data_IF_937451210572
#
_entry.id   IF_937451210572
#
_cell.length_a   1.000
_cell.length_b   1.000
_cell.length_c   1.000
_cell.angle_alpha   90.00
_cell.angle_beta   90.00
_cell.angle_gamma   90.00
#
_symmetry.space_group_name_H-M   'P 1'
#
loop_
_entity.id
_entity.type
_entity.pdbx_description
1 polymer ?
#
# COMPACT_ATOMS: atom_id res chain seq x y z
N UNK A 1 34.10 -59.03 32.75
CA UNK A 1 33.79 -57.79 33.80
C UNK A 1 32.85 -57.72 33.02
N UNK A 2 31.85 -58.34 33.83
CA UNK A 2 30.68 -57.99 35.35
C UNK A 2 29.42 -56.98 34.52
N UNK A 3 28.61 -57.17 34.96
CA UNK A 3 27.41 -57.91 35.56
C UNK A 3 26.25 -57.36 35.30
N UNK A 4 25.37 -58.09 34.26
CA UNK A 4 24.32 -59.03 34.64
C UNK A 4 23.47 -58.55 35.91
N UNK A 5 21.98 -58.35 36.09
CA UNK A 5 20.70 -58.68 36.22
C UNK A 5 19.70 -58.00 35.90
N UNK A 6 18.45 -57.72 35.23
CA UNK A 6 17.20 -59.00 35.57
C UNK A 6 16.09 -58.06 36.62
N UNK A 7 15.01 -58.33 36.43
CA UNK A 7 13.61 -58.77 35.50
C UNK A 7 12.51 -58.29 35.72
N UNK A 8 11.30 -57.27 35.01
CA UNK A 8 9.61 -57.85 35.37
C UNK A 8 9.35 -57.61 34.03
N UNK A 9 8.14 -58.68 33.67
CA UNK A 9 7.08 -58.73 32.76
C UNK A 9 5.75 -58.40 33.31
N UNK A 10 5.04 -58.07 33.05
CA UNK A 10 3.61 -58.42 32.85
C UNK A 10 3.35 -58.20 31.45
N UNK A 11 2.23 -59.07 31.37
CA UNK A 11 1.60 -59.33 29.68
C UNK A 11 0.23 -59.44 30.35
N UNK A 12 -0.99 -59.12 29.71
CA UNK A 12 -2.14 -58.93 29.51
C UNK A 12 -3.02 -58.64 27.82
N UNK A 13 -3.60 -58.31 27.35
CA UNK A 13 -4.02 -59.24 26.09
C UNK A 13 -5.14 -58.37 25.25
N UNK A 14 -5.32 -59.02 24.52
CA UNK A 14 -6.26 -58.50 23.15
C UNK A 14 -7.20 -58.63 23.50
N UNK A 15 -8.83 -57.90 22.98
CA UNK A 15 -9.32 -58.02 22.06
C UNK A 15 -10.11 -57.36 20.87
N UNK A 16 -9.41 -57.49 19.37
CA UNK A 16 -11.01 -57.65 18.38
C UNK A 16 -12.13 -56.44 18.50
N UNK A 17 -12.05 -56.24 17.70
CA UNK A 17 -12.54 -56.61 15.85
C UNK A 17 -11.96 -55.44 15.14
N UNK A 18 -11.76 -55.65 13.88
CA UNK A 18 -11.73 -55.57 12.64
C UNK A 18 -13.09 -55.96 11.71
N UNK A 19 -13.54 -55.59 10.91
CA UNK A 19 -14.56 -56.15 10.10
C UNK A 19 -14.43 -54.93 9.12
N UNK A 20 -13.79 -54.87 7.49
CA UNK A 20 -14.52 -56.06 6.62
C UNK A 20 -14.57 -55.21 5.18
N UNK A 21 -13.70 -55.18 3.82
CA UNK A 21 -13.29 -55.63 3.33
C UNK A 21 -14.04 -55.96 1.67
N UNK A 22 -13.80 -54.75 1.05
CA UNK A 22 -13.59 -55.11 -0.27
C UNK A 22 -14.62 -55.61 -1.70
N UNK A 23 -14.55 -55.33 -2.56
CA UNK A 23 -15.10 -55.01 -3.93
C UNK A 23 -16.33 -55.64 -4.34
N UNK A 24 -17.32 -55.62 -5.54
CA UNK A 24 -16.74 -55.49 -7.05
C UNK A 24 -17.96 -55.00 -7.92
N UNK A 25 -17.38 -53.79 -8.97
CA UNK A 25 -18.42 -54.60 -10.10
C UNK A 25 -19.68 -54.14 -10.89
N UNK A 26 -19.99 -53.06 -11.09
CA UNK A 26 -20.64 -53.49 -12.80
C UNK A 26 -21.89 -52.89 -12.18
N UNK A 27 -22.49 -51.82 -13.15
CA UNK A 27 -23.52 -51.51 -14.03
C UNK A 27 -23.52 -50.21 -15.26
N UNK A 28 -23.06 -50.48 -16.57
CA UNK A 28 -22.73 -49.02 -17.27
C UNK A 28 -24.25 -49.21 -17.83
N UNK A 29 -25.00 -47.94 -17.54
CA UNK A 29 -26.04 -47.34 -18.75
C UNK A 29 -26.14 -46.14 -18.80
N UNK A 30 -26.03 -46.09 -19.94
CA UNK A 30 -26.19 -44.55 -20.82
C UNK A 30 -26.76 -43.53 -20.05
N UNK A 31 -26.49 -42.78 -19.74
CA UNK A 31 -26.97 -41.11 -20.21
C UNK A 31 -26.18 -40.15 -20.29
N UNK A 32 -25.96 -39.47 -21.49
CA UNK A 32 -25.29 -37.87 -21.64
C UNK A 32 -26.01 -36.56 -20.98
N UNK A 33 -24.96 -36.11 -20.26
CA UNK A 33 -25.36 -34.51 -19.88
C UNK A 33 -24.18 -34.16 -19.31
N UNK A 34 -23.57 -32.91 -19.98
CA UNK A 34 -22.84 -31.52 -19.55
C UNK A 34 -22.76 -31.41 -18.04
N UNK A 35 -21.95 -31.71 -17.60
CA UNK A 35 -21.64 -31.17 -15.95
C UNK A 35 -20.65 -29.87 -16.30
N UNK A 36 -20.79 -28.64 -16.94
CA UNK A 36 -20.65 -27.56 -16.38
C UNK A 36 -20.32 -27.54 -14.62
N UNK A 37 -19.17 -27.37 -14.17
CA UNK A 37 -18.84 -26.79 -12.62
C UNK A 37 -19.78 -25.85 -12.18
N UNK A 38 -21.04 -25.83 -11.60
CA UNK A 38 -21.66 -24.72 -10.63
C UNK A 38 -20.37 -24.55 -9.86
N UNK A 39 -20.36 -22.98 -10.40
CA UNK A 39 -19.93 -22.01 -8.73
C UNK A 39 -20.53 -21.97 -7.92
N UNK A 40 -20.30 -22.75 -6.53
CA UNK A 40 -21.12 -22.21 -5.53
C UNK A 40 -21.38 -20.68 -5.42
N UNK A 41 -21.55 -19.93 -6.20
CA UNK A 41 -22.17 -18.61 -5.83
C UNK A 41 -23.33 -18.84 -4.39
N UNK A 42 -22.67 -18.92 -3.17
CA UNK A 42 -23.68 -18.76 -2.06
C UNK A 42 -24.42 -17.67 -2.43
N UNK A 43 -25.95 -17.29 -2.42
CA UNK A 43 -26.24 -16.76 -2.50
C UNK A 43 -26.52 -15.80 -0.70
N UNK A 44 -26.29 -14.79 -0.44
CA UNK A 44 -26.31 -14.23 1.09
C UNK A 44 -27.84 -14.58 1.48
N UNK A 45 -28.37 -15.52 2.67
CA UNK A 45 -29.35 -16.16 3.00
C UNK A 45 -30.30 -14.58 3.69
N UNK A 46 -31.70 -14.53 2.92
CA UNK A 46 -32.54 -13.29 3.22
C UNK A 46 -32.67 -13.04 5.06
N UNK A 47 -32.17 -13.19 5.67
CA UNK A 47 -32.16 -13.00 7.10
C UNK A 47 -30.72 -12.23 7.50
N UNK A 48 -29.84 -12.24 6.68
CA UNK A 48 -28.52 -11.31 6.67
C UNK A 48 -29.30 -9.70 6.70
N UNK A 49 -29.55 -9.24 5.84
CA UNK A 49 -30.06 -8.09 5.51
C UNK A 49 -31.15 -7.72 6.61
N UNK A 50 -31.41 -8.54 7.85
CA UNK A 50 -31.35 -7.68 9.12
C UNK A 50 -30.57 -8.04 10.12
N UNK A 51 -29.28 -8.06 9.96
CA UNK A 51 -28.39 -8.42 10.62
C UNK A 51 -27.47 -7.36 11.09
N UNK A 52 -27.53 -7.45 12.63
CA UNK A 52 -27.38 -5.99 12.99
C UNK A 52 -26.08 -5.25 12.35
N UNK A 53 -25.36 -4.47 11.92
CA UNK A 53 -24.39 -4.44 11.36
C UNK A 53 -22.96 -3.90 12.58
N UNK A 54 -23.49 -4.00 13.85
CA UNK A 54 -22.15 -3.91 15.05
C UNK A 54 -21.45 -4.92 15.10
N UNK A 55 -21.96 -6.05 14.01
CA UNK A 55 -21.15 -7.76 14.50
C UNK A 55 -19.97 -7.82 13.88
N UNK A 56 -20.10 -6.94 11.78
CA UNK A 56 -19.58 -6.82 10.78
C UNK A 56 -18.21 -6.92 10.85
N UNK A 57 -17.69 -5.74 11.98
CA UNK A 57 -16.49 -5.88 12.50
C UNK A 57 -15.32 -7.05 12.79
N UNK A 58 -16.26 -8.09 13.39
CA UNK A 58 -15.58 -9.13 13.70
C UNK A 58 -16.00 -10.45 12.92
N UNK A 59 -16.96 -10.19 11.67
CA UNK A 59 -16.95 -11.19 11.04
C UNK A 59 -16.20 -10.77 9.83
N UNK A 60 -15.93 -9.56 9.17
CA UNK A 60 -15.50 -9.17 8.12
C UNK A 60 -14.23 -10.39 7.83
N UNK A 61 -12.94 -10.93 9.14
CA UNK A 61 -11.61 -11.22 8.74
C UNK A 61 -12.30 -13.34 8.29
N UNK A 62 -13.86 -13.31 8.55
CA UNK A 62 -14.20 -15.01 8.55
C UNK A 62 -15.25 -14.87 7.67
N UNK A 63 -15.85 -14.02 7.19
CA UNK A 63 -17.15 -14.05 6.19
C UNK A 63 -16.42 -14.80 4.66
N UNK A 64 -16.99 -15.31 4.21
CA UNK A 64 -16.56 -15.51 2.40
C UNK A 64 -16.61 -14.67 1.74
N UNK A 65 -15.55 -14.40 0.86
CA UNK A 65 -14.99 -13.23 -0.03
C UNK A 65 -16.53 -12.62 -0.86
N UNK A 66 -17.34 -13.44 -0.79
CA UNK A 66 -18.44 -13.22 -2.21
C UNK A 66 -19.41 -12.86 -1.04
N UNK A 67 -19.90 -12.78 0.14
CA UNK A 67 -20.17 -12.07 0.81
C UNK A 67 -19.83 -10.51 0.91
N UNK A 68 -18.86 -10.35 1.36
CA UNK A 68 -18.11 -8.93 1.45
C UNK A 68 -18.27 -8.44 0.39
N UNK A 69 -17.89 -9.02 -0.81
CA UNK A 69 -18.30 -8.57 -2.12
C UNK A 69 -19.79 -7.78 -2.74
N UNK A 70 -20.94 -8.55 -2.00
CA UNK A 70 -22.04 -8.37 -1.92
C UNK A 70 -22.34 -7.16 -1.27
N UNK A 71 -21.83 -7.37 -0.19
CA UNK A 71 -22.21 -5.79 0.89
C UNK A 71 -21.60 -4.99 0.28
N UNK A 72 -20.17 -4.64 -0.58
CA UNK A 72 -19.65 -3.57 -1.07
C UNK A 72 -20.25 -2.95 -1.88
N UNK A 73 -20.98 -4.10 -2.72
CA UNK A 73 -21.80 -4.04 -3.89
C UNK A 73 -22.90 -3.06 -4.11
N UNK A 74 -23.77 -3.67 -2.46
CA UNK A 74 -25.43 -3.30 -2.08
C UNK A 74 -25.13 -1.83 -1.02
N UNK A 75 -23.89 -1.63 -0.45
CA UNK A 75 -23.46 -0.37 -0.21
C UNK A 75 -23.25 0.89 -1.01
N UNK A 76 -22.54 0.39 -2.32
CA UNK A 76 -22.17 1.07 -3.34
C UNK A 76 -23.52 1.65 -4.33
N UNK A 77 -24.30 0.74 -4.65
CA UNK A 77 -25.83 1.12 -5.22
C UNK A 77 -26.92 1.83 -4.35
N UNK A 78 -26.19 1.83 -3.26
CA UNK A 78 -27.12 2.82 -2.18
C UNK A 78 -26.63 4.32 -1.90
N UNK A 79 -25.42 4.41 -2.33
CA UNK A 79 -24.88 5.60 -2.60
C UNK A 79 -25.11 6.63 -3.89
N UNK A 80 -25.77 6.32 -4.51
CA UNK A 80 -25.94 6.88 -6.12
C UNK A 80 -27.07 7.68 -5.21
N UNK A 81 -26.29 9.51 -5.16
CA UNK A 81 -26.63 10.55 -6.13
C UNK A 81 -26.09 11.70 -5.98
N UNK A 82 -24.99 12.78 -6.89
CA UNK A 82 -24.53 13.52 -6.94
C UNK A 82 -23.01 13.19 -6.32
N UNK A 83 -22.29 13.80 -8.11
CA UNK A 83 -20.98 14.59 -8.18
C UNK A 83 -20.04 13.09 -8.93
N UNK A 84 -20.13 12.95 -10.40
CA UNK A 84 -18.73 12.57 -10.99
C UNK A 84 -18.37 11.07 -10.68
N UNK A 85 -19.29 10.11 -11.00
CA UNK A 85 -19.00 8.38 -11.63
C UNK A 85 -17.46 9.30 -12.35
N UNK A 86 -16.41 9.35 -11.83
CA UNK A 86 -15.17 9.13 -12.58
C UNK A 86 -14.76 7.34 -12.49
N UNK A 87 -14.43 6.75 -13.17
CA UNK A 87 -14.13 5.53 -12.72
C UNK A 87 -12.69 5.05 -12.49
N UNK A 88 -11.97 6.29 -12.12
CA UNK A 88 -10.43 6.59 -11.65
C UNK A 88 -10.54 6.86 -10.37
N UNK A 89 -11.75 7.31 -10.33
CA UNK A 89 -11.66 7.89 -8.24
C UNK A 89 -11.72 6.73 -7.34
N UNK A 90 -10.80 6.36 -7.00
CA UNK A 90 -10.79 5.03 -6.09
C UNK A 90 -12.51 5.32 -4.75
N UNK A 91 -13.25 4.90 -4.88
CA UNK A 91 -14.68 4.83 -4.18
C UNK A 91 -14.25 4.09 -2.70
N UNK A 92 -13.78 4.85 -1.70
CA UNK A 92 -13.73 4.19 -0.38
C UNK A 92 -15.90 4.37 -0.25
N UNK A 93 -15.75 3.03 0.52
CA UNK A 93 -17.12 3.08 0.44
C UNK A 93 -17.91 2.66 1.93
N UNK A 94 -18.49 3.20 2.55
CA UNK A 94 -18.61 3.21 4.00
C UNK A 94 -19.53 2.11 4.02
N UNK A 95 -19.54 0.93 4.40
CA UNK A 95 -20.36 -0.11 4.88
C UNK A 95 -21.11 -0.61 5.83
N UNK A 96 -21.01 0.43 7.26
CA UNK A 96 -21.38 0.30 8.68
C UNK A 96 -20.68 1.19 9.26
N UNK A 97 -21.26 1.43 10.33
CA UNK A 97 -20.77 2.92 11.49
C UNK A 97 -19.38 2.39 11.63
N UNK A 98 -18.57 1.20 11.64
CA UNK A 98 -17.50 0.91 11.80
C UNK A 98 -15.96 0.43 10.56
N UNK A 99 -17.04 0.15 9.40
CA UNK A 99 -15.90 -0.65 8.27
C UNK A 99 -16.52 0.53 7.31
N UNK A 100 -15.23 0.65 6.50
CA UNK A 100 -15.07 1.30 4.99
C UNK A 100 -14.25 0.57 4.19
N UNK A 101 -14.58 0.36 2.81
CA UNK A 101 -13.87 -0.48 1.69
C UNK A 101 -13.27 0.24 0.85
N UNK A 102 -12.53 -0.01 0.48
CA UNK A 102 -11.48 0.51 -0.75
C UNK A 102 -11.41 -0.97 -1.53
N UNK A 103 -12.00 -0.50 -2.98
CA UNK A 103 -11.80 -1.02 -3.99
C UNK A 103 -11.71 -0.94 -5.48
N UNK A 104 -10.68 -1.35 -6.20
CA UNK A 104 -10.02 -1.08 -7.19
C UNK A 104 -9.00 -1.96 -7.71
N UNK A 105 -8.60 -1.64 -8.99
CA UNK A 105 -7.07 -2.36 -9.69
C UNK A 105 -5.75 -1.33 -9.30
N UNK A 106 -5.97 -0.19 -8.55
CA UNK A 106 -5.06 0.07 -7.80
C UNK A 106 -5.04 -0.63 -6.25
N UNK A 107 -5.75 -1.32 -5.36
CA UNK A 107 -5.97 -1.75 -4.26
C UNK A 107 -5.36 -3.01 -4.20
N UNK A 108 -3.91 -2.67 -3.26
CA UNK A 108 -2.69 -3.17 -3.36
C UNK A 108 -2.66 -3.89 -2.08
N UNK A 109 -2.00 -5.56 -2.09
CA UNK A 109 -1.55 -6.29 -0.78
C UNK A 109 -0.48 -5.38 -0.35
N UNK A 110 0.05 -4.44 -0.68
CA UNK A 110 1.46 -3.34 -0.09
C UNK A 110 1.11 -2.34 0.70
N UNK A 111 -0.52 -1.64 -0.04
CA UNK A 111 -1.36 -0.69 0.58
C UNK A 111 -1.98 -1.32 2.48
N UNK A 112 -2.58 -2.44 1.79
CA UNK A 112 -2.77 -3.39 3.48
C UNK A 112 -2.17 -3.53 4.36
N UNK A 113 -0.78 -4.16 4.00
CA UNK A 113 0.14 -4.73 4.58
C UNK A 113 0.65 -3.42 5.13
N UNK A 114 1.25 -2.38 4.35
CA UNK A 114 1.91 -1.34 5.39
C UNK A 114 0.95 -1.08 5.93
N UNK A 115 -0.16 -0.38 5.80
CA UNK A 115 -1.65 -0.09 7.00
C UNK A 115 -1.44 -0.34 7.96
N UNK A 116 -1.60 -2.02 7.87
CA UNK A 116 -1.81 -2.76 9.12
C UNK A 116 0.09 -2.54 10.12
N UNK A 117 0.75 -2.72 9.42
CA UNK A 117 2.41 -2.62 10.07
C UNK A 117 2.39 -1.63 10.52
N UNK A 118 1.92 0.15 9.89
CA UNK A 118 2.01 1.47 10.64
C UNK A 118 0.78 1.66 11.46
N UNK A 119 -0.19 0.40 11.70
CA UNK A 119 -1.44 0.20 13.11
C UNK A 119 -0.91 0.05 13.72
N UNK A 120 0.35 -1.13 13.51
CA UNK A 120 0.80 -1.82 14.84
C UNK A 120 1.69 -1.04 15.82
N UNK A 121 2.34 -0.51 15.18
CA UNK A 121 3.65 -0.05 15.41
C UNK A 121 4.11 1.64 15.74
N UNK A 122 2.78 2.82 14.99
CA UNK A 122 2.87 4.08 15.72
C UNK A 122 2.21 4.11 16.84
N UNK A 123 2.31 5.06 17.62
CA UNK A 123 1.94 5.64 19.03
C UNK A 123 0.38 6.09 18.47
N UNK A 124 -0.33 5.23 18.91
CA UNK A 124 -2.15 5.87 18.91
C UNK A 124 -2.12 7.30 19.34
N UNK A 125 -1.61 7.90 20.43
CA UNK A 125 -1.81 8.94 21.00
C UNK A 125 -1.41 9.74 20.14
N UNK A 126 -0.20 9.51 19.59
CA UNK A 126 0.75 10.87 18.13
C UNK A 126 -0.54 10.95 17.29
N UNK A 127 -0.47 9.75 16.35
CA UNK A 127 -1.25 9.46 14.99
C UNK A 127 -2.39 8.37 14.92
N UNK A 128 -3.64 8.80 14.37
CA UNK A 128 -4.29 7.13 14.32
C UNK A 128 -4.03 6.76 12.92
N UNK A 129 -4.21 5.46 12.70
CA UNK A 129 -4.09 4.72 11.68
C UNK A 129 -5.73 4.08 11.18
N UNK A 130 -5.95 3.53 10.12
CA UNK A 130 -7.21 2.93 10.52
C UNK A 130 -6.93 1.38 10.25
N UNK A 131 -7.39 0.51 11.85
CA UNK A 131 -6.96 -0.80 11.39
C UNK A 131 -7.85 -1.47 9.97
N UNK A 132 -6.53 -2.51 9.68
CA UNK A 132 -7.12 -3.00 8.50
C UNK A 132 -8.36 -4.65 9.12
N UNK A 133 -9.38 -4.61 8.50
CA UNK A 133 -9.75 -5.74 9.17
C UNK A 133 -9.06 -7.21 7.78
N UNK A 134 -9.63 -6.90 6.68
CA UNK A 134 -9.24 -7.84 5.22
C UNK A 134 -9.02 -7.15 4.50
N UNK A 135 -8.13 -7.64 3.25
CA UNK A 135 -7.79 -7.82 2.33
C UNK A 135 -7.46 -9.16 1.49
N UNK A 136 -8.45 -8.83 0.18
CA UNK A 136 -8.17 -10.28 -1.15
C UNK A 136 -8.22 -9.39 -2.09
N UNK A 137 -7.75 -10.34 -3.47
CA UNK A 137 -7.87 -9.87 -4.27
C UNK A 137 -8.54 -10.79 -5.46
N UNK A 138 -9.66 -9.91 -6.03
CA UNK A 138 -10.78 -11.03 -7.25
C UNK A 138 -9.69 -11.16 -8.19
N UNK A 139 -9.26 -11.81 -9.09
CA UNK A 139 -8.79 -11.78 -10.37
C UNK A 139 -10.04 -12.39 -11.44
N UNK A 140 -11.12 -11.29 -11.93
CA UNK A 140 -11.80 -11.30 -12.96
C UNK A 140 -10.99 -11.80 -14.24
N UNK A 141 -9.55 -10.88 -14.46
CA UNK A 141 -8.51 -10.98 -15.46
C UNK A 141 -7.19 -11.19 -15.02
N UNK A 142 -6.26 -12.20 -15.72
CA UNK A 142 -5.38 -12.18 -14.88
C UNK A 142 -4.78 -11.06 -14.87
N UNK A 143 -4.43 -10.02 -15.55
CA UNK A 143 -3.96 -9.11 -15.80
C UNK A 143 -4.01 -8.05 -15.07
N UNK A 144 -5.24 -7.83 -14.14
CA UNK A 144 -5.67 -6.28 -13.43
C UNK A 144 -6.85 -6.99 -12.37
N UNK A 145 -5.75 -7.91 -11.29
CA UNK A 145 -7.07 -7.96 -10.26
C UNK A 145 -7.46 -7.01 -9.71
N UNK A 146 -8.75 -7.28 -9.13
CA UNK A 146 -9.17 -5.89 -8.44
C UNK A 146 -8.85 -6.17 -6.79
N UNK A 147 -8.34 -5.20 -6.19
CA UNK A 147 -8.46 -5.56 -4.38
C UNK A 147 -9.86 -5.17 -4.15
N UNK A 148 -9.61 -5.42 -3.00
CA UNK A 148 -10.63 -5.24 -1.75
C UNK A 148 -9.97 -5.28 -0.67
N UNK A 149 -9.99 -3.63 0.12
CA UNK A 149 -9.48 -3.35 1.50
C UNK A 149 -10.54 -3.10 2.12
N UNK A 150 -10.76 -4.18 3.19
CA UNK A 150 -11.85 -3.61 4.53
C UNK A 150 -11.21 -3.45 5.93
N UNK A 151 -11.31 -1.77 6.19
CA UNK A 151 -10.47 -1.18 7.43
C UNK A 151 -11.52 -0.40 7.95
N UNK A 152 -11.34 0.35 8.76
CA UNK A 152 -11.84 0.88 10.18
C UNK A 152 -12.37 1.95 9.37
N UNK A 153 -13.52 2.37 9.71
CA UNK A 153 -14.09 3.83 9.18
C UNK A 153 -13.90 4.96 10.20
N UNK A 154 -13.27 5.82 9.44
CA UNK A 154 -12.71 6.68 10.13
C UNK A 154 -13.77 8.12 10.61
N UNK A 155 -14.80 8.17 11.29
CA UNK A 155 -15.29 9.45 10.87
C UNK A 155 -14.94 11.17 11.12
N UNK A 156 -15.44 11.85 11.16
CA UNK A 156 -14.62 13.28 10.78
C UNK A 156 -14.54 13.86 9.39
N UNK A 157 -14.16 15.62 9.73
CA UNK A 157 -13.64 15.71 8.11
C UNK A 157 -12.14 15.73 8.13
N UNK A 158 -11.70 15.53 6.68
CA UNK A 158 -10.35 15.69 6.00
C UNK A 158 -9.96 17.01 6.49
N UNK A 159 -8.27 17.22 6.62
CA UNK A 159 -8.50 18.57 6.66
C UNK A 159 -8.38 19.46 5.35
N UNK A 160 -8.85 18.62 4.30
CA UNK A 160 -8.88 19.47 3.03
C UNK A 160 -10.67 20.26 3.22
N UNK A 161 -11.61 19.95 4.12
CA UNK A 161 -12.56 20.13 4.14
C UNK A 161 -12.79 20.98 5.70
N UNK A 162 -11.90 21.63 5.99
CA UNK A 162 -11.72 22.33 7.35
C UNK A 162 -10.99 23.32 7.34
N UNK A 163 -11.15 25.02 7.52
CA UNK A 163 -10.31 25.92 7.50
C UNK A 163 -9.00 25.60 8.65
N UNK A 164 -8.16 25.85 8.58
CA UNK A 164 -6.92 25.74 9.71
C UNK A 164 -6.00 26.52 9.46
N UNK A 165 -5.58 26.53 10.49
CA UNK A 165 -3.99 27.29 10.59
C UNK A 165 -2.78 26.25 10.06
N UNK A 166 -2.55 26.17 8.76
CA UNK A 166 -1.71 25.62 8.14
C UNK A 166 0.02 25.59 8.97
N UNK A 167 -0.06 26.55 9.94
CA UNK A 167 1.66 26.14 10.20
C UNK A 167 1.27 25.49 12.02
N UNK A 168 0.60 25.38 12.70
CA UNK A 168 0.01 24.85 13.48
C UNK A 168 -0.13 22.92 13.02
N UNK A 169 -1.02 22.90 12.11
CA UNK A 169 -1.01 21.91 11.28
C UNK A 169 0.49 21.04 10.76
N UNK A 170 1.45 22.06 9.90
CA UNK A 170 2.71 21.94 9.56
C UNK A 170 3.56 20.99 10.84
N UNK A 171 3.14 21.87 11.77
CA UNK A 171 4.19 21.29 12.81
C UNK A 171 4.22 19.96 13.39
N UNK A 172 2.24 19.94 13.82
CA UNK A 172 1.89 18.18 13.73
C UNK A 172 2.39 17.48 13.07
N UNK A 173 1.99 17.58 12.11
CA UNK A 173 2.48 16.76 10.74
C UNK A 173 3.83 16.42 10.73
N UNK A 174 4.64 17.32 11.38
CA UNK A 174 6.11 17.34 11.21
C UNK A 174 6.85 16.53 12.54
N UNK A 175 5.64 16.52 13.49
CA UNK A 175 6.06 15.59 14.55
C UNK A 175 5.63 14.14 14.36
N UNK A 176 4.31 13.56 13.48
CA UNK A 176 4.40 12.78 12.78
C UNK A 176 5.66 11.89 11.77
N UNK A 177 5.83 12.93 10.97
CA UNK A 177 6.83 12.60 10.52
C UNK A 177 7.73 12.15 11.08
N UNK A 178 8.31 12.48 12.19
CA UNK A 178 9.31 12.02 13.34
C UNK A 178 8.94 10.62 14.39
N UNK A 179 7.55 10.69 13.89
CA UNK A 179 7.26 9.53 14.74
C UNK A 179 7.27 8.17 13.57
N UNK A 180 6.92 8.43 11.76
CA UNK A 180 7.06 7.55 10.98
C UNK A 180 8.67 7.55 11.09
N UNK A 181 8.89 8.24 10.88
CA UNK A 181 10.92 8.19 11.27
C UNK A 181 11.56 7.19 12.19
N UNK A 182 10.96 6.99 13.34
CA UNK A 182 11.51 5.61 14.37
C UNK A 182 10.92 4.65 14.39
N UNK A 183 9.78 4.59 12.84
CA UNK A 183 9.42 3.06 12.51
C UNK A 183 10.65 2.01 11.36
N UNK A 184 11.26 1.67 12.11
CA UNK A 184 12.02 0.51 11.36
C UNK A 184 11.60 -0.80 11.03
N UNK A 185 11.48 -1.38 9.78
CA UNK A 185 11.02 -3.01 9.68
C UNK A 185 10.98 -3.26 8.00
N UNK A 186 11.56 -2.48 7.24
CA UNK A 186 12.13 -3.01 5.88
C UNK A 186 13.53 -2.89 5.68
N UNK A 187 14.19 -4.22 5.17
CA UNK A 187 15.55 -4.09 4.33
C UNK A 187 15.51 -3.94 2.61
N UNK A 188 14.48 -4.20 2.34
CA UNK A 188 13.62 -3.55 0.81
C UNK A 188 13.37 -2.22 0.77
N UNK A 189 13.53 -1.72 -0.62
CA UNK A 189 12.59 0.09 -0.21
C UNK A 189 11.20 -0.45 -0.94
N UNK A 190 10.19 0.21 -0.90
CA UNK A 190 8.94 0.17 -0.28
C UNK A 190 8.03 -0.41 0.29
N UNK A 191 7.01 -0.61 -0.37
CA UNK A 191 5.93 -1.82 0.18
C UNK A 191 6.06 -2.84 1.24
N UNK A 192 5.58 -3.08 1.96
CA UNK A 192 5.42 -4.62 2.40
C UNK A 192 4.72 -5.60 2.12
N UNK A 193 5.22 -6.62 1.52
CA UNK A 193 4.76 -7.51 0.24
C UNK A 193 5.57 -6.87 -1.25
N UNK A 194 6.35 -5.85 -0.95
CA UNK A 194 7.01 -5.36 -2.35
C UNK A 194 5.92 -4.98 -3.32
N UNK A 195 6.26 -4.83 -5.09
CA UNK A 195 5.38 -4.68 -5.69
C UNK A 195 5.84 -3.58 -6.35
N UNK A 196 5.33 -3.02 -7.34
CA UNK A 196 5.62 -1.63 -8.04
C UNK A 196 5.36 -0.17 -7.12
N UNK A 197 6.12 0.34 -7.07
CA UNK A 197 5.57 2.24 -6.48
C UNK A 197 4.81 2.75 -7.19
N UNK A 198 4.05 3.51 -6.48
CA UNK A 198 3.01 4.58 -7.51
C UNK A 198 2.93 5.82 -6.72
N UNK A 199 3.09 7.00 -6.78
CA UNK A 199 2.85 7.85 -6.56
C UNK A 199 3.74 9.47 -6.90
N UNK A 200 3.88 10.26 -6.38
CA UNK A 200 4.54 11.34 -6.86
C UNK A 200 5.91 11.56 -7.08
N UNK A 201 6.84 10.55 -6.55
CA UNK A 201 8.18 10.46 -6.88
C UNK A 201 8.51 9.42 -8.13
N UNK A 202 7.38 9.19 -8.26
CA UNK A 202 7.60 7.76 -9.39
C UNK A 202 7.12 8.31 -10.97
N UNK A 203 6.96 9.06 -10.93
CA UNK A 203 5.86 9.28 -12.85
C UNK A 203 5.13 8.64 -12.67
N UNK A 204 4.10 9.59 -13.66
CA UNK A 204 2.77 8.98 -14.46
C UNK A 204 2.00 7.73 -14.19
N UNK A 205 2.96 6.38 -14.30
CA UNK A 205 2.90 5.39 -14.21
C UNK A 205 3.11 4.58 -13.22
N UNK A 206 4.19 4.86 -12.24
CA UNK A 206 4.82 4.72 -11.13
C UNK A 206 6.34 3.65 -11.96
N UNK A 207 7.21 3.22 -10.74
CA UNK A 207 7.66 2.10 -11.28
C UNK A 207 7.02 0.61 -11.97
N UNK A 208 7.40 0.33 -12.89
CA UNK A 208 7.88 -0.64 -13.46
C UNK A 208 8.06 -1.96 -13.21
N UNK A 209 9.14 -1.33 -12.24
CA UNK A 209 9.84 -2.24 -11.78
C UNK A 209 9.89 -2.60 -10.39
N UNK A 210 9.78 -4.41 -9.65
CA UNK A 210 9.75 -4.26 -8.23
C UNK A 210 11.09 -4.66 -7.64
N UNK A 211 11.09 -3.31 -6.77
CA UNK A 211 12.62 -3.69 -6.00
C UNK A 211 12.87 -4.88 -4.82
N UNK A 212 14.02 -5.15 -5.14
CA UNK A 212 13.92 -6.63 -4.12
C UNK A 212 15.43 -6.18 -3.28
N UNK A 213 15.82 -4.96 -3.69
CA UNK A 213 16.95 -4.24 -2.60
C UNK A 213 17.39 -2.93 -2.67
N UNK A 214 18.21 -2.35 -1.68
CA UNK A 214 18.31 -0.88 -2.22
C UNK A 214 19.40 -0.53 -3.31
N UNK A 215 19.89 -1.71 -4.20
CA UNK A 215 20.43 -1.61 -5.75
C UNK A 215 19.90 -1.59 -6.98
N UNK A 216 18.79 -2.00 -6.25
CA UNK A 216 17.67 -2.29 -7.26
C UNK A 216 16.89 -0.80 -7.12
N UNK A 217 16.95 -0.30 -6.54
CA UNK A 217 16.11 1.56 -6.15
C UNK A 217 17.46 2.41 -6.74
N UNK A 218 18.75 2.13 -6.47
CA UNK A 218 19.62 2.75 -7.02
C UNK A 218 19.61 2.96 -8.12
N UNK A 219 19.76 1.65 -8.86
CA UNK A 219 19.70 1.56 -10.36
C UNK A 219 18.68 2.05 -11.23
N UNK A 220 17.14 2.13 -10.33
CA UNK A 220 16.53 3.14 -11.07
C UNK A 220 16.76 4.40 -11.03
N UNK A 221 16.69 4.59 -10.05
CA UNK A 221 17.52 6.15 -10.14
C UNK A 221 18.51 6.97 -10.90
N UNK A 222 19.58 5.34 -10.64
CA UNK A 222 20.97 6.44 -11.70
C UNK A 222 20.19 6.35 -13.05
N UNK A 223 19.54 5.36 -13.28
CA UNK A 223 19.03 5.41 -14.89
C UNK A 223 18.61 6.27 -15.33
N UNK A 224 17.93 7.47 -14.18
CA UNK A 224 17.79 8.87 -14.91
C UNK A 224 18.34 9.62 -14.31
N UNK A 225 19.67 9.49 -13.44
CA UNK A 225 20.43 10.68 -13.23
C UNK A 225 21.27 10.67 -14.22
N UNK A 226 21.50 9.43 -15.22
CA UNK A 226 22.41 9.55 -16.19
C UNK A 226 22.45 10.91 -16.83
N UNK A 227 21.11 10.63 -17.43
CA UNK A 227 20.94 12.78 -17.86
C UNK A 227 21.48 13.54 -17.68
N UNK A 228 21.90 14.00 -16.19
CA UNK A 228 22.51 15.07 -15.79
C UNK A 228 24.33 14.25 -15.44
N UNK A 229 24.83 13.05 -16.24
CA UNK A 229 26.09 12.91 -15.54
C UNK A 229 26.13 12.86 -13.92
N UNK A 230 25.33 12.06 -13.14
CA UNK A 230 25.13 12.53 -11.27
C UNK A 230 24.67 10.82 -11.15
N UNK A 231 25.66 10.47 -10.06
CA UNK A 231 25.33 9.62 -9.48
C UNK A 231 24.34 9.47 -7.96
N UNK A 232 23.59 8.18 -7.40
CA UNK A 232 23.56 8.51 -6.38
C UNK A 232 23.52 6.92 -5.35
N UNK A 233 23.74 7.13 -4.14
CA UNK A 233 23.63 5.71 -3.71
C UNK A 233 22.93 6.25 -1.82
N UNK A 234 22.29 5.16 -2.34
CA UNK A 234 21.38 5.05 -1.14
C UNK A 234 21.79 4.36 0.31
N UNK A 235 22.59 3.29 -0.25
CA UNK A 235 23.49 2.12 0.78
C UNK A 235 23.05 2.52 2.65
N UNK A 236 24.39 3.64 2.47
CA UNK A 236 24.29 4.41 3.62
C UNK A 236 23.33 4.15 4.60
N UNK A 237 22.28 4.66 4.15
CA UNK A 237 21.27 4.95 4.86
C UNK A 237 19.95 4.22 5.22
N UNK A 238 19.58 4.29 6.21
CA UNK A 238 18.58 3.23 6.88
C UNK A 238 17.41 3.82 6.46
N UNK A 239 16.91 2.39 6.29
CA UNK A 239 14.91 2.43 5.44
C UNK A 239 13.95 2.75 6.64
N UNK A 240 13.45 3.77 6.64
CA UNK A 240 12.11 3.98 7.67
C UNK A 240 10.97 4.13 6.77
N UNK A 241 9.88 3.59 8.13
CA UNK A 241 8.53 4.02 7.46
C UNK A 241 8.28 5.60 6.67
N UNK A 242 7.76 5.50 5.38
CA UNK A 242 7.31 6.91 5.23
C UNK A 242 5.88 6.64 4.51
N UNK A 243 5.30 7.85 4.32
CA UNK A 243 4.20 7.86 4.08
C UNK A 243 3.81 8.21 2.98
N UNK A 244 4.60 9.54 2.23
CA UNK A 244 4.53 9.65 1.13
C UNK A 244 3.51 10.28 0.19
N UNK A 245 2.58 10.59 1.02
CA UNK A 245 0.91 11.29 0.72
C UNK A 245 0.35 12.01 1.51
N UNK A 246 0.96 12.83 1.85
CA UNK A 246 0.37 13.69 3.04
C UNK A 246 -0.39 14.83 3.14
N UNK A 247 -1.16 14.70 1.56
CA UNK A 247 -2.22 15.70 1.01
C UNK A 247 -3.55 15.72 2.25
N UNK A 248 -3.85 16.69 2.17
CA UNK A 248 -4.99 16.76 3.20
C UNK A 248 -6.50 16.31 3.43
N UNK A 249 -6.33 15.70 2.19
CA UNK A 249 -7.83 15.22 1.67
C UNK A 249 -7.23 13.55 2.12
N UNK A 250 -6.20 13.30 2.14
CA UNK A 250 -5.94 12.02 3.24
C UNK A 250 -5.53 11.86 4.80
N UNK A 251 -6.07 12.81 5.40
CA UNK A 251 -5.60 13.67 6.85
C UNK A 251 -7.00 13.83 7.42
N UNK A 252 -7.40 12.73 8.62
CA UNK A 252 -8.40 13.14 9.27
C UNK A 252 -8.43 14.00 10.65
N UNK A 253 -8.65 15.23 10.97
CA UNK A 253 -9.00 15.93 12.13
C UNK A 253 -10.12 15.13 12.84
N UNK A 254 -9.68 14.74 13.99
CA UNK A 254 -11.00 14.06 14.80
C UNK A 254 -11.65 14.94 15.83
N UNK A 255 -12.56 14.19 16.69
CA UNK A 255 -13.43 15.03 17.48
C UNK A 255 -12.35 15.40 18.77
N UNK A 256 -11.25 14.48 19.02
CA UNK A 256 -10.59 14.61 20.62
C UNK A 256 -9.38 15.53 20.13
N UNK A 257 -9.33 16.05 18.79
CA UNK A 257 -8.15 16.41 18.09
C UNK A 257 -7.02 16.05 17.74
N UNK A 258 -7.21 14.72 17.57
CA UNK A 258 -5.82 13.77 17.15
C UNK A 258 -5.86 14.03 15.14
N UNK A 259 -4.74 13.51 14.77
CA UNK A 259 -4.93 13.20 13.72
C UNK A 259 -5.26 11.75 12.93
N UNK A 260 -5.51 11.59 11.92
CA UNK A 260 -5.37 10.18 11.52
C UNK A 260 -4.85 10.36 10.12
N UNK A 261 -4.06 9.39 9.94
CA UNK A 261 -3.48 9.29 8.67
C UNK A 261 -4.30 7.84 7.85
N UNK A 262 -4.76 8.48 6.28
CA UNK A 262 -5.56 7.65 5.32
C UNK A 262 -4.75 7.28 3.94
N UNK A 263 -5.42 6.55 3.47
CA UNK A 263 -4.37 5.98 1.79
C UNK A 263 -3.39 5.74 2.26
N UNK A 264 -2.45 4.45 2.36
CA UNK A 264 -1.11 4.39 2.25
C UNK A 264 -0.58 3.79 1.33
N UNK A 265 -1.18 3.93 -0.30
CA UNK A 265 -1.21 3.49 -1.65
C UNK A 265 0.61 3.70 -1.33
N UNK A 266 1.04 4.77 -1.49
CA UNK A 266 1.97 5.44 -1.64
C UNK A 266 3.40 5.49 -0.62
N UNK A 267 2.55 4.57 0.81
CA UNK A 267 3.61 4.57 1.86
C UNK A 267 4.69 3.48 1.25
N UNK A 268 5.51 3.44 2.34
CA UNK A 268 6.09 1.89 2.09
C UNK A 268 7.87 2.18 2.89
N UNK A 269 8.94 1.68 2.97
CA UNK A 269 10.50 2.16 3.59
C UNK A 269 11.16 2.45 3.00
N UNK A 270 12.03 4.06 2.94
CA UNK A 270 13.00 4.69 2.14
C UNK A 270 13.85 5.30 3.48
N UNK A 271 14.70 5.41 3.08
CA UNK A 271 15.65 6.70 3.31
C UNK A 271 14.30 7.86 3.92
N UNK A 272 14.61 8.26 5.41
CA UNK A 272 13.36 8.95 5.77
C UNK A 272 13.28 10.75 5.40
N UNK A 273 14.63 10.98 4.32
CA UNK A 273 14.28 12.51 3.61
C UNK A 273 13.31 11.83 2.42
N UNK A 274 13.02 10.96 2.32
CA UNK A 274 12.00 10.82 1.21
C UNK A 274 10.79 11.30 1.27
N UNK A 275 10.46 11.50 2.87
CA UNK A 275 9.05 12.33 3.07
C UNK A 275 9.13 13.58 2.77
N UNK A 276 10.64 14.27 3.09
CA UNK A 276 10.62 15.44 2.22
C UNK A 276 10.94 15.80 0.87
N UNK A 277 11.23 14.80 -0.05
CA UNK A 277 10.78 14.76 -0.93
C UNK A 277 9.72 15.28 -1.36
N UNK A 278 8.81 14.07 -1.19
CA UNK A 278 7.59 13.95 -1.25
C UNK A 278 6.66 14.93 -1.15
N UNK A 279 7.10 15.32 0.34
CA UNK A 279 6.40 16.86 0.81
C UNK A 279 6.46 18.05 -0.73
N UNK A 280 7.59 18.14 -1.47
CA UNK A 280 7.90 19.16 -2.41
C UNK A 280 6.92 18.56 -3.54
N UNK A 281 6.39 17.24 -3.96
CA UNK A 281 5.66 16.88 -5.18
C UNK A 281 3.98 16.61 -4.87
N UNK A 282 3.98 17.07 -3.49
CA UNK A 282 2.31 16.55 -4.06
C UNK A 282 1.18 17.66 -4.63
N UNK A 283 0.27 17.58 -4.81
CA UNK A 283 -0.81 17.73 -5.44
C UNK A 283 -1.95 18.09 -4.97
N UNK A 284 -2.00 19.40 -3.97
CA UNK A 284 -2.37 19.83 -3.03
C UNK A 284 -2.19 21.85 -2.99
N UNK A 285 -2.78 22.47 -2.20
CA UNK A 285 -3.19 23.48 -1.73
C UNK A 285 -1.01 24.46 -1.74
N UNK A 286 -0.81 25.34 -2.50
CA UNK A 286 0.90 25.70 -2.52
C UNK A 286 1.12 26.45 -1.12
N UNK A 287 0.10 26.60 -0.55
CA UNK A 287 0.67 27.63 0.34
C UNK A 287 0.85 26.19 1.75
N UNK A 288 -0.32 25.44 1.91
CA UNK A 288 -0.07 23.77 2.36
C UNK A 288 0.95 23.31 2.49
N UNK A 289 1.72 23.20 1.43
CA UNK A 289 2.67 22.48 0.44
C UNK A 289 4.30 23.22 1.23
N UNK A 290 3.96 24.03 0.86
CA UNK A 290 5.16 25.05 1.54
C UNK A 290 5.36 25.12 2.81
N UNK A 291 4.17 25.43 3.55
CA UNK A 291 4.35 25.22 5.13
C UNK A 291 5.08 23.72 5.70
N UNK A 292 4.32 22.93 5.30
CA UNK A 292 4.26 21.12 5.46
C UNK A 292 5.83 20.67 4.98
N UNK A 293 6.78 21.12 3.74
CA UNK A 293 7.40 21.19 3.36
C UNK A 293 8.80 21.88 4.50
N UNK A 294 8.61 22.95 4.89
CA UNK A 294 9.36 23.53 5.60
C UNK A 294 9.59 22.98 7.21
N UNK A 295 8.10 22.51 7.97
CA UNK A 295 8.34 22.28 9.03
C UNK A 295 9.00 20.66 8.93
N UNK A 296 8.85 20.07 7.87
CA UNK A 296 9.38 19.10 7.70
C UNK A 296 10.81 18.92 7.75
N UNK A 297 11.01 19.90 6.60
CA UNK A 297 12.64 20.22 6.53
C UNK A 297 13.48 20.34 7.52
N UNK A 298 12.77 21.32 8.51
CA UNK A 298 13.64 22.24 9.67
C UNK A 298 13.55 20.95 11.00
N UNK A 299 12.63 19.83 10.61
CA UNK A 299 12.58 18.91 12.23
C UNK A 299 13.46 17.94 11.49
N UNK A 300 13.59 17.53 10.14
CA UNK A 300 14.56 16.47 9.83
C UNK A 300 15.88 16.87 10.38
N UNK A 301 16.50 18.12 10.72
CA UNK A 301 17.72 18.18 10.56
C UNK A 301 19.02 17.34 9.44
N UNK A 302 18.53 17.95 8.70
CA UNK A 302 19.45 17.20 7.18
C UNK A 302 20.63 17.58 7.41
N UNK A 303 21.55 15.97 6.59
CA UNK A 303 23.08 16.59 6.63
C UNK A 303 22.96 16.79 4.79
N UNK A 304 24.15 17.81 4.59
CA UNK A 304 24.65 18.48 3.28
C UNK A 304 24.66 16.94 2.11
N UNK A 305 24.73 16.03 2.83
CA UNK A 305 24.54 14.59 1.90
C UNK A 305 22.94 13.95 1.82
N UNK A 306 22.52 14.53 2.91
CA UNK A 306 20.82 13.90 2.81
C UNK A 306 20.47 14.81 2.11
N UNK A 307 20.60 16.33 1.98
CA UNK A 307 20.21 17.20 1.22
C UNK A 307 20.07 17.36 -0.62
N UNK A 308 21.74 16.70 -0.44
CA UNK A 308 22.04 16.51 -1.99
C UNK A 308 21.22 15.15 -2.41
N UNK A 309 20.96 14.02 -2.02
CA UNK A 309 20.32 13.07 -1.91
C UNK A 309 18.91 13.78 -2.22
N UNK A 310 18.20 14.48 -2.17
CA UNK A 310 16.57 14.95 -2.23
C UNK A 310 16.91 15.79 -3.33
N UNK A 311 17.76 16.28 -3.54
CA UNK A 311 18.02 17.44 -4.77
C UNK A 311 18.39 15.97 -5.79
N UNK A 312 19.05 15.00 -6.18
CA UNK A 312 19.10 14.28 -6.77
C UNK A 312 17.56 13.46 -7.27
N UNK A 313 16.95 12.66 -5.99
CA UNK A 313 15.60 12.65 -6.21
C UNK A 313 14.84 13.17 -7.04
N UNK A 314 14.18 14.94 -6.55
CA UNK A 314 13.41 15.41 -7.28
C UNK A 314 14.12 15.00 -8.92
N UNK A 315 15.42 15.33 -9.39
CA UNK A 315 15.92 15.36 -10.38
C UNK A 315 15.05 14.05 -11.14
N UNK A 316 15.55 12.96 -10.63
CA UNK A 316 15.17 11.79 -11.35
C UNK A 316 13.84 11.45 -11.32
N UNK A 317 13.33 12.18 -10.88
CA UNK A 317 11.58 11.86 -10.61
C UNK A 317 11.22 12.91 -11.83
N UNK A 318 11.86 14.26 -11.82
CA UNK A 318 11.62 15.44 -13.06
C UNK A 318 11.98 14.86 -14.54
N UNK A 319 12.74 13.33 -14.33
CA UNK A 319 13.39 12.52 -15.75
C UNK A 319 11.93 11.78 -15.70
N UNK A 320 11.70 11.11 -14.95
CA UNK A 320 10.27 10.23 -15.25
C UNK A 320 9.16 10.57 -15.74
N UNK A 321 8.95 11.85 -15.24
CA UNK A 321 7.70 12.76 -16.07
C UNK A 321 8.16 13.43 -17.70
N UNK A 322 9.23 12.83 -18.12
CA UNK A 322 9.73 13.75 -18.81
C UNK A 322 9.71 12.81 -20.22
N UNK A 323 10.69 11.51 -19.81
CA UNK A 323 11.07 10.45 -20.22
C UNK A 323 10.66 9.49 -19.88
N UNK A 324 10.40 8.34 -20.81
CA UNK A 324 9.98 6.54 -20.80
C UNK A 324 11.80 5.82 -20.98
N UNK A 325 11.88 5.28 -19.72
CA UNK A 325 13.22 4.87 -19.48
C UNK A 325 13.05 3.03 -19.96
N UNK A 326 11.81 2.50 -19.63
CA UNK A 326 11.78 1.19 -20.19
C UNK A 326 11.86 1.08 -21.39
N UNK A 327 12.41 -0.31 -21.73
CA UNK A 327 12.70 -0.60 -23.37
C UNK A 327 10.64 -0.76 -23.35
N UNK A 328 10.51 -0.20 -24.73
CA UNK A 328 8.94 -0.72 -25.59
C UNK A 328 9.61 -1.58 -26.19
N UNK A 329 8.77 -2.80 -25.91
CA UNK A 329 9.06 -4.26 -26.38
C UNK A 329 8.88 -4.32 -28.24
N UNK A 330 8.96 -3.04 -28.88
CA UNK A 330 9.03 -3.40 -30.24
C UNK A 330 9.65 -1.89 -30.70
N UNK A 331 10.35 -0.72 -30.20
CA UNK A 331 11.27 0.47 -30.37
C UNK A 331 12.58 0.37 -29.16
N UNK A 332 13.63 -0.08 -29.65
CA UNK A 332 14.99 0.52 -29.32
C UNK A 332 15.17 1.48 -29.48
N UNK A 333 15.26 2.82 -28.57
CA UNK A 333 15.82 3.76 -28.63
C UNK A 333 17.55 3.87 -28.35
N UNK A 334 17.94 3.61 -29.16
CA UNK A 334 19.62 3.96 -29.15
C UNK A 334 20.36 4.67 -28.42
N UNK A 335 21.28 4.45 -28.19
CA UNK A 335 22.21 6.01 -27.69
C UNK A 335 22.29 7.06 -28.70
N UNK A 336 22.27 6.67 -30.00
CA UNK A 336 22.23 7.68 -30.78
C UNK A 336 20.97 8.53 -31.21
N UNK A 337 19.83 7.61 -30.81
CA UNK A 337 18.71 8.49 -30.22
C UNK A 337 18.58 9.60 -29.65
N UNK A 338 18.80 9.19 -28.08
CA UNK A 338 19.44 10.23 -26.72
C UNK A 338 20.21 11.35 -27.64
N UNK A 339 20.57 11.52 -28.09
CA UNK A 339 21.84 12.20 -28.76
C UNK A 339 21.23 13.17 -29.83
N UNK A 340 19.96 12.27 -30.31
CA UNK A 340 19.52 13.29 -31.80
C UNK A 340 18.12 14.12 -30.95
N UNK A 341 17.88 13.70 -29.39
CA UNK A 341 16.86 14.42 -29.36
C UNK A 341 17.01 15.91 -29.44
N UNK A 342 15.74 16.98 -29.49
CA UNK A 342 16.81 18.35 -29.63
C UNK A 342 16.60 19.29 -28.07
N UNK A 343 17.88 19.81 -28.03
CA UNK A 343 18.24 20.60 -26.99
C UNK A 343 17.35 20.53 -26.06
N UNK A 344 17.36 20.17 -24.85
CA UNK A 344 16.80 19.88 -23.44
C UNK A 344 16.00 21.37 -22.83
N UNK A 345 15.27 21.76 -22.94
CA UNK A 345 14.11 22.71 -22.30
C UNK A 345 14.77 23.06 -20.56
N UNK A 346 15.79 24.15 -20.31
CA UNK A 346 16.21 24.38 -19.28
C UNK A 346 15.42 23.87 -18.24
N UNK A 347 15.91 23.30 -17.17
CA UNK A 347 15.10 23.04 -15.92
C UNK A 347 15.09 24.17 -15.54
N UNK A 348 13.51 24.27 -15.30
CA UNK A 348 13.36 25.81 -14.23
C UNK A 348 14.40 26.10 -13.23
N UNK A 349 14.50 27.21 -13.18
CA UNK A 349 15.05 27.25 -12.33
C UNK A 349 14.75 26.67 -10.68
N UNK A 350 15.56 26.39 -10.22
CA UNK A 350 15.24 25.92 -8.83
C UNK A 350 16.29 26.86 -7.92
N UNK A 351 15.85 27.85 -7.37
CA UNK A 351 17.03 28.14 -6.08
C UNK A 351 18.30 27.57 -5.90
N UNK A 352 19.58 27.94 -5.89
CA UNK A 352 20.64 27.54 -6.14
C UNK A 352 20.81 27.00 -4.74
N UNK A 353 21.50 26.25 -4.52
CA UNK A 353 22.04 25.62 -3.19
C UNK A 353 22.57 26.45 -1.88
N UNK A 354 21.79 27.00 -0.85
CA UNK A 354 22.19 27.62 -0.09
C UNK A 354 23.72 27.92 0.18
N UNK A 355 24.89 28.70 -0.14
CA UNK A 355 25.92 28.45 0.01
C UNK A 355 25.97 29.32 1.05
N UNK A 356 26.88 28.13 1.89
CA UNK A 356 27.61 28.54 3.50
C UNK A 356 28.12 30.27 3.11
#
# INVERSE_FOLDING_TARGET
>A
MEEAQVVSHVKVSLHSLTAGVDLETSACIHHKSSRYRQSCQGVMPHYWSDMPFDYLEWLAPVLPESWLISLYEQAKAQKTTHLHDDPYVRPVIRISDKIAVKCGHGVTPGEAATQQYAYQHLDRQVVRVPRVYRYFQVKSNSSWPIGYLFMEYIPGKTLEEVDLDNDDISKRLSDIVSQLASVSGGAIPGQISGGTLQGYLWGDDGTTDVFHSVDDLNHWLNRRLKLLNKEIDLRPYPLVLCHLDLCRRNIKLLDDGSLCLLDWGHSGFFPRFYEVAAAQCMNDDGAYIRSLSNAVKNKANLSEDEEKCIWLILRARAASLRYIFEPRENNLLTPADLESLPPLPPLPPVEPLPHK
#
